data_IF_935982510303
#
_entry.id   IF_935982510303
#
_cell.length_a   1.000
_cell.length_b   1.000
_cell.length_c   1.000
_cell.angle_alpha   90.00
_cell.angle_beta   90.00
_cell.angle_gamma   90.00
#
_symmetry.space_group_name_H-M   'P 1'
#
loop_
_entity.id
_entity.type
_entity.pdbx_description
1 polymer ?
#
# COMPACT_ATOMS: atom_id res chain seq x y z
N UNK A 1 -8.89 -7.63 -4.96
CA UNK A 1 -8.84 -6.64 -5.76
C UNK A 1 -7.73 -5.09 -5.67
N UNK A 2 -7.02 -5.56 -6.84
CA UNK A 2 -5.82 -4.54 -6.97
C UNK A 2 -6.37 -3.61 -7.66
N UNK A 3 -7.17 -2.85 -7.15
CA UNK A 3 -8.05 -1.51 -7.27
C UNK A 3 -7.38 -0.27 -6.86
N UNK A 4 -6.35 -0.08 -7.37
CA UNK A 4 -6.01 1.16 -7.19
C UNK A 4 -5.56 2.30 -8.48
N UNK A 5 -5.97 1.57 -9.39
CA UNK A 5 -6.44 2.05 -10.69
C UNK A 5 -7.84 2.01 -11.38
N UNK A 6 -9.11 2.81 -10.95
CA UNK A 6 -10.26 2.69 -11.20
C UNK A 6 -10.76 3.34 -10.54
N UNK A 7 -10.98 5.05 -11.70
CA UNK A 7 -11.88 5.95 -10.77
C UNK A 7 -13.10 5.97 -10.60
N UNK A 8 -13.84 5.98 -10.09
CA UNK A 8 -14.98 5.23 -9.78
C UNK A 8 -15.98 6.61 -9.45
N UNK A 9 -16.52 6.98 -10.72
CA UNK A 9 -17.15 8.42 -10.00
C UNK A 9 -18.22 8.29 -9.16
N UNK A 10 -18.16 8.92 -7.70
CA UNK A 10 -19.06 8.75 -7.16
C UNK A 10 -19.86 9.61 -7.60
N UNK A 11 -20.99 9.33 -7.53
CA UNK A 11 -22.10 10.40 -7.39
C UNK A 11 -22.13 11.51 -5.58
N UNK A 12 -21.84 12.43 -5.90
CA UNK A 12 -21.90 13.64 -5.43
C UNK A 12 -21.55 13.80 -3.75
N UNK A 13 -20.40 14.30 -3.57
CA UNK A 13 -20.04 15.32 -2.47
C UNK A 13 -18.63 15.52 -2.39
N UNK A 14 -18.13 14.57 -2.53
CA UNK A 14 -16.21 14.15 -2.69
C UNK A 14 -15.70 13.89 -4.00
N UNK A 15 -15.30 14.67 -4.56
CA UNK A 15 -14.42 14.32 -6.00
C UNK A 15 -13.17 13.27 -5.77
N UNK A 16 -13.18 13.00 -4.31
CA UNK A 16 -12.24 12.10 -4.09
C UNK A 16 -12.49 10.65 -3.15
N UNK A 17 -12.43 9.50 -3.92
CA UNK A 17 -12.44 8.35 -3.03
C UNK A 17 -11.21 8.02 -1.99
N UNK A 18 -11.93 7.66 -1.05
CA UNK A 18 -11.29 8.14 0.60
C UNK A 18 -10.70 6.65 0.85
N UNK A 19 -10.85 5.66 0.06
CA UNK A 19 -10.22 4.66 0.64
C UNK A 19 -11.52 3.66 1.24
N UNK A 20 -12.17 2.95 0.62
CA UNK A 20 -12.99 1.60 1.26
C UNK A 20 -12.34 0.74 2.58
N UNK A 21 -13.31 0.04 3.71
CA UNK A 21 -11.87 -0.82 4.05
C UNK A 21 -10.84 -1.69 3.09
N UNK A 22 -9.67 -1.48 3.81
CA UNK A 22 -8.67 -2.13 3.48
C UNK A 22 -9.33 -3.74 2.80
N UNK A 23 -9.08 -4.85 2.60
CA UNK A 23 -8.75 -6.24 2.31
C UNK A 23 -7.39 -6.93 1.67
N UNK A 24 -6.59 -7.17 2.45
CA UNK A 24 -5.77 -7.62 2.31
C UNK A 24 -5.81 -9.24 1.40
N UNK A 25 -6.59 -10.14 1.25
CA UNK A 25 -6.78 -11.54 0.97
C UNK A 25 -6.55 -11.34 -0.48
N UNK A 26 -6.93 -10.53 -1.55
CA UNK A 26 -5.87 -10.45 -2.93
C UNK A 26 -4.56 -10.44 -2.85
N UNK A 27 -3.81 -9.37 -1.94
CA UNK A 27 -2.89 -9.24 -2.18
C UNK A 27 -1.84 -10.81 -1.67
N UNK A 28 -2.20 -11.38 -0.34
CA UNK A 28 -2.11 -12.33 -0.03
C UNK A 28 -1.71 -13.60 -0.53
N UNK A 29 -2.91 -13.75 -1.56
CA UNK A 29 -3.44 -14.81 -2.90
C UNK A 29 -2.02 -14.54 -3.97
N UNK A 30 -1.58 -13.05 -4.48
CA UNK A 30 -0.45 -13.06 -5.21
C UNK A 30 0.59 -13.19 -4.86
N UNK A 31 0.60 -13.13 -3.15
CA UNK A 31 2.22 -13.42 -2.50
C UNK A 31 2.22 -14.77 -2.70
N UNK A 32 1.14 -15.87 -1.75
CA UNK A 32 1.34 -16.81 -1.98
C UNK A 32 1.57 -17.49 -3.05
N UNK A 33 0.99 -17.21 -4.68
CA UNK A 33 1.74 -17.33 -5.95
C UNK A 33 2.69 -17.11 -6.07
N UNK A 34 3.30 -16.20 -5.92
CA UNK A 34 4.46 -15.28 -6.47
C UNK A 34 5.35 -16.36 -6.12
N UNK A 35 5.70 -16.69 -4.44
CA UNK A 35 6.07 -17.05 -3.65
C UNK A 35 6.37 -18.74 -4.34
N UNK A 36 5.23 -19.41 -4.50
CA UNK A 36 5.33 -20.69 -5.40
C UNK A 36 5.51 -20.93 -6.25
N UNK A 37 5.70 -19.94 -7.41
CA UNK A 37 6.70 -19.41 -8.61
C UNK A 37 7.62 -19.58 -8.38
N UNK A 38 8.33 -18.96 -7.26
CA UNK A 38 9.98 -19.03 -7.33
C UNK A 38 10.93 -18.08 -8.17
N UNK A 39 10.11 -17.26 -8.41
CA UNK A 39 10.69 -15.73 -8.86
C UNK A 39 11.59 -15.08 -7.94
N UNK A 40 12.93 -14.76 -8.01
CA UNK A 40 13.44 -14.35 -7.85
C UNK A 40 12.92 -12.59 -7.86
N UNK A 41 12.35 -12.32 -6.40
CA UNK A 41 11.52 -10.90 -6.23
C UNK A 41 12.32 -10.18 -4.80
N UNK A 42 13.00 -9.05 -6.12
CA UNK A 42 13.58 -8.14 -4.57
C UNK A 42 12.82 -7.54 -4.19
N UNK A 43 11.75 -7.20 -3.85
CA UNK A 43 11.01 -6.08 -3.10
C UNK A 43 9.26 -5.96 -4.16
N UNK A 44 8.23 -5.62 -3.58
CA UNK A 44 6.53 -5.32 -3.43
C UNK A 44 6.81 -3.84 -3.50
N UNK A 45 5.66 -3.60 -4.92
CA UNK A 45 5.04 -1.94 -4.19
C UNK A 45 3.56 -2.28 -4.03
N UNK A 46 3.25 -1.40 -2.60
CA UNK A 46 1.84 -0.87 -2.47
C UNK A 46 1.21 0.83 -2.80
N UNK A 47 0.82 0.56 -3.85
CA UNK A 47 0.27 2.05 -3.96
C UNK A 47 0.47 2.42 -5.65
N UNK A 48 -0.14 3.66 -5.78
CA UNK A 48 0.72 4.76 -6.75
C UNK A 48 -0.40 5.96 -6.58
N UNK A 49 1.14 6.73 -6.31
CA UNK A 49 0.54 8.06 -5.95
C UNK A 49 -0.60 8.68 -5.08
N UNK A 50 -0.98 7.62 -4.07
CA UNK A 50 -2.38 7.92 -3.62
C UNK A 50 -1.88 9.20 -2.30
N UNK A 51 -1.20 10.13 -2.38
CA UNK A 51 -0.45 10.96 -1.65
C UNK A 51 -0.83 12.28 -2.30
N UNK A 52 -1.47 12.49 -3.39
CA UNK A 52 -1.59 13.76 -4.05
C UNK A 52 -2.68 14.24 -3.13
N UNK A 53 -2.34 15.18 -2.69
CA UNK A 53 -3.53 16.64 -1.82
C UNK A 53 -3.92 17.24 -3.24
N UNK A 54 -3.31 17.14 -4.11
CA UNK A 54 -3.49 18.12 -5.86
C UNK A 54 -3.60 17.15 -6.60
N UNK A 55 -3.90 15.63 -6.58
CA UNK A 55 -4.13 14.69 -7.50
C UNK A 55 -5.38 14.43 -8.15
N UNK A 56 -5.12 13.68 -9.28
CA UNK A 56 -6.66 13.11 -9.42
C UNK A 56 -6.88 11.78 -9.35
N UNK A 57 -8.11 11.65 -8.38
CA UNK A 57 -9.08 10.70 -8.71
C UNK A 57 -9.26 9.82 -7.31
N UNK A 58 -8.13 9.60 -6.13
CA UNK A 58 -7.93 9.13 -4.71
C UNK A 58 -7.32 10.25 -3.80
N UNK A 59 -7.48 9.91 -2.27
CA UNK A 59 -6.51 10.36 -1.24
C UNK A 59 -6.79 9.60 -0.59
N UNK A 60 -6.11 8.40 0.04
CA UNK A 60 -6.39 7.18 1.08
C UNK A 60 -5.46 8.29 2.01
N UNK A 61 -6.18 8.30 3.38
CA UNK A 61 -5.61 8.57 4.76
C UNK A 61 -4.71 8.35 5.07
N UNK A 62 -3.82 8.64 5.38
CA UNK A 62 -2.36 8.07 5.77
C UNK A 62 -2.36 6.74 6.94
N UNK A 63 -3.45 7.01 7.86
CA UNK A 63 -3.73 5.97 8.73
C UNK A 63 -3.84 4.61 8.12
N UNK A 64 -4.73 4.89 7.00
CA UNK A 64 -5.41 3.65 6.04
C UNK A 64 -4.34 2.95 5.33
N UNK A 65 -3.42 3.70 4.86
CA UNK A 65 -2.09 3.62 3.68
C UNK A 65 -1.06 2.66 5.08
N UNK A 66 -0.70 3.46 5.80
CA UNK A 66 0.10 2.88 6.84
C UNK A 66 -0.38 1.34 7.53
N UNK A 67 -1.66 1.29 8.09
CA UNK A 67 -2.40 0.14 7.98
C UNK A 67 -2.44 -1.13 7.02
N UNK A 68 -2.26 -0.65 6.15
CA UNK A 68 -2.36 -1.87 4.95
C UNK A 68 -0.97 -2.21 4.54
N UNK A 69 0.12 -1.36 4.67
CA UNK A 69 1.52 -1.43 4.50
C UNK A 69 2.21 -2.37 5.79
N UNK A 70 1.71 -2.42 6.90
CA UNK A 70 1.67 -2.92 8.14
C UNK A 70 1.50 -4.53 7.24
N UNK A 71 -0.07 -4.47 7.58
CA UNK A 71 -0.94 -6.12 6.94
C UNK A 71 0.33 -6.71 6.25
N UNK A 72 0.50 -5.95 5.09
CA UNK A 72 1.18 -6.79 3.73
C UNK A 72 2.61 -7.29 4.34
N UNK A 73 3.62 -6.33 4.87
CA UNK A 73 4.52 -6.47 6.22
C UNK A 73 4.32 -7.94 6.48
N UNK A 74 3.33 -7.86 7.34
CA UNK A 74 3.44 -9.12 8.01
C UNK A 74 3.34 -10.60 7.13
N UNK A 75 2.71 -9.98 6.33
CA UNK A 75 2.36 -11.16 5.08
C UNK A 75 3.50 -11.51 4.47
N UNK A 76 4.28 -10.85 3.84
CA UNK A 76 5.67 -11.34 3.46
C UNK A 76 6.66 -11.72 4.59
N UNK A 77 6.65 -11.24 5.61
CA UNK A 77 6.95 -12.06 6.74
C UNK A 77 7.28 -13.46 7.39
N UNK A 78 5.49 -13.64 7.27
CA UNK A 78 5.11 -15.07 7.22
C UNK A 78 5.31 -16.20 6.46
N UNK A 79 5.22 -15.40 4.95
CA UNK A 79 5.28 -15.85 3.86
C UNK A 79 6.81 -16.48 3.71
N UNK A 80 7.83 -15.65 3.52
CA UNK A 80 9.34 -15.60 3.53
C UNK A 80 9.81 -15.96 4.52
N UNK A 81 9.49 -16.86 5.57
CA UNK A 81 9.52 -16.84 7.40
C UNK A 81 11.26 -17.70 7.28
N UNK A 82 11.36 -18.61 6.32
CA UNK A 82 12.58 -19.28 6.11
C UNK A 82 13.40 -19.20 5.40
N UNK A 83 12.87 -18.24 4.21
CA UNK A 83 14.08 -17.63 3.19
C UNK A 83 15.10 -16.46 3.70
N UNK A 84 16.63 -17.31 2.97
CA UNK A 84 17.39 -15.92 3.02
C UNK A 84 17.44 -14.82 3.25
N UNK A 85 16.27 -14.45 1.59
CA UNK A 85 16.26 -13.23 1.75
C UNK A 85 14.79 -13.02 1.64
N UNK A 86 14.22 -12.02 2.10
CA UNK A 86 12.82 -11.69 2.09
C UNK A 86 12.98 -10.12 1.52
N UNK A 87 11.87 -10.34 0.41
CA UNK A 87 11.37 -9.32 -0.47
C UNK A 87 10.76 -8.01 0.10
N UNK A 88 11.39 -6.77 0.09
CA UNK A 88 11.38 -5.85 0.60
C UNK A 88 9.62 -5.28 0.13
N UNK A 89 9.12 -4.47 1.13
CA UNK A 89 7.52 -3.40 0.57
C UNK A 89 8.04 -1.71 0.86
N UNK A 90 8.19 -1.90 -0.77
CA UNK A 90 8.20 -0.22 -0.95
C UNK A 90 7.16 0.44 -1.64
N UNK A 91 7.87 1.56 -1.52
CA UNK A 91 6.73 2.95 -1.57
C UNK A 91 6.90 4.06 -0.55
N UNK A 92 5.71 4.89 -0.39
CA UNK A 92 4.28 5.08 -1.17
C UNK A 92 4.08 5.57 -2.59
N UNK A 93 5.73 5.26 -3.48
CA UNK A 93 5.40 6.17 -4.78
C UNK A 93 4.64 7.25 -4.84
N UNK A 94 5.04 8.53 -4.36
CA UNK A 94 5.18 9.52 -4.69
C UNK A 94 5.11 10.40 -5.79
N UNK A 95 4.15 10.95 -6.74
CA UNK A 95 5.08 12.05 -8.02
C UNK A 95 5.84 13.19 -7.70
N UNK A 96 5.28 13.46 -6.24
CA UNK A 96 5.19 14.72 -5.28
C UNK A 96 6.18 14.56 -4.09
N UNK A 97 6.87 15.81 -3.81
CA UNK A 97 7.70 15.61 -2.26
C UNK A 97 6.33 16.81 -1.36
N UNK A 98 5.58 16.44 -1.08
CA UNK A 98 4.75 16.66 0.28
C UNK A 98 5.45 16.68 1.79
N UNK A 99 5.94 17.55 2.20
CA UNK A 99 7.15 16.87 3.55
C UNK A 99 5.82 17.09 4.74
N UNK A 100 5.22 17.62 4.49
CA UNK A 100 3.76 17.73 5.69
C UNK A 100 2.97 16.04 5.67
N UNK A 101 3.15 15.44 4.64
CA UNK A 101 2.57 14.46 4.13
C UNK A 101 3.25 13.17 4.79
N UNK A 102 4.78 13.49 4.51
CA UNK A 102 5.94 12.13 4.37
C UNK A 102 6.09 12.09 5.76
N UNK A 103 6.12 13.66 6.80
CA UNK A 103 5.85 13.58 8.24
C UNK A 103 4.94 12.84 8.70
N UNK A 104 3.76 13.00 8.39
CA UNK A 104 2.84 12.48 8.80
C UNK A 104 2.55 10.60 8.76
N UNK A 105 3.14 10.38 7.34
CA UNK A 105 3.90 8.70 7.21
C UNK A 105 4.36 8.21 7.76
N UNK A 106 5.53 8.85 8.46
CA UNK A 106 6.53 8.59 9.22
C UNK A 106 6.07 8.23 10.35
N UNK A 107 5.63 9.40 11.29
CA UNK A 107 4.88 9.01 12.24
C UNK A 107 3.85 8.40 12.95
N UNK A 108 2.70 8.13 11.71
CA UNK A 108 2.31 6.85 11.97
C UNK A 108 2.72 5.51 11.91
N UNK A 109 3.45 5.33 11.16
CA UNK A 109 4.57 4.12 11.43
C UNK A 109 5.47 3.94 12.97
N UNK A 110 5.78 5.25 13.16
CA UNK A 110 6.61 4.92 14.42
C UNK A 110 5.90 4.55 15.62
N UNK A 111 4.31 4.43 15.20
CA UNK A 111 3.61 3.81 16.37
C UNK A 111 3.38 2.71 16.57
N UNK A 112 3.59 2.37 15.31
CA UNK A 112 3.40 0.31 14.97
C UNK A 112 4.84 -0.26 15.32
N UNK A 113 5.69 0.08 15.54
CA UNK A 113 7.40 0.00 15.48
C UNK A 113 7.58 -0.64 17.32
#
# INVERSE_FOLDING_TARGET
DLNLAGGFKTKESDPFWRGGSWKSSNVKAFLEYTRASGYPILGFELGNEVDVRHGVGAHVPTKKLVGAFIEVSKIINDLWSTASIKPLLIGPDSSVFDMEWYLEMALELGHHL
#
